data_IF_186843249751
#
_entry.id   IF_186843249751
#
_cell.length_a   1.000
_cell.length_b   1.000
_cell.length_c   1.000
_cell.angle_alpha   90.00
_cell.angle_beta   90.00
_cell.angle_gamma   90.00
#
_symmetry.space_group_name_H-M   'P 1'
#
loop_
_entity.id
_entity.type
_entity.pdbx_description
1 polymer ?
#
# COMPACT_ATOMS: atom_id res chain seq x y z
N UNK A 1 5.21 -2.33 15.13
CA UNK A 1 4.74 -2.14 16.49
C UNK A 1 4.90 -0.56 17.34
N UNK A 2 6.15 0.60 16.47
CA UNK A 2 6.48 1.49 17.20
C UNK A 2 5.23 2.67 16.71
N UNK A 3 3.84 2.62 16.18
CA UNK A 3 3.24 3.09 15.99
C UNK A 3 2.08 3.38 16.25
N UNK A 4 1.80 2.35 17.53
CA UNK A 4 0.27 2.32 17.77
C UNK A 4 0.17 3.90 18.54
N UNK A 5 0.89 3.91 18.82
CA UNK A 5 0.93 5.83 19.99
C UNK A 5 -0.01 6.29 18.75
N UNK A 6 0.12 6.20 17.51
CA UNK A 6 -0.48 7.28 16.55
C UNK A 6 -1.74 6.52 16.01
N UNK A 7 -2.18 5.45 16.48
CA UNK A 7 -3.29 4.99 16.07
C UNK A 7 -5.21 5.22 16.80
N UNK A 8 -6.07 5.70 15.77
CA UNK A 8 -6.66 5.92 16.95
C UNK A 8 -7.86 4.71 16.68
N UNK A 9 -7.68 3.76 16.61
CA UNK A 9 -8.33 2.38 16.20
C UNK A 9 -7.82 1.22 17.20
N UNK A 10 -8.26 0.60 17.59
CA UNK A 10 -7.44 -1.05 18.02
C UNK A 10 -7.87 -2.10 16.66
N UNK A 11 -7.64 -1.23 15.27
CA UNK A 11 -7.35 -2.32 14.16
C UNK A 11 -5.91 -2.64 14.34
N UNK A 12 -5.49 -4.08 14.07
CA UNK A 12 -3.98 -4.84 13.44
C UNK A 12 -4.08 -4.68 12.18
N UNK A 13 -2.97 -3.96 12.01
CA UNK A 13 -2.67 -4.01 10.16
C UNK A 13 -1.62 -4.70 10.51
N UNK A 14 -2.15 -5.74 9.15
CA UNK A 14 -0.33 -6.63 8.84
C UNK A 14 -0.40 -6.08 6.90
N UNK A 15 1.05 -6.26 6.86
CA UNK A 15 1.22 -6.41 5.58
C UNK A 15 2.36 -7.63 5.09
N UNK A 16 1.19 -8.12 3.63
CA UNK A 16 2.32 -9.49 3.37
C UNK A 16 2.62 -8.94 2.17
N UNK A 17 3.55 -8.78 1.37
CA UNK A 17 4.50 -8.68 0.09
C UNK A 17 5.18 -9.47 -0.87
N UNK A 18 6.11 -11.10 -0.32
CA UNK A 18 6.18 -11.63 -0.53
C UNK A 18 5.31 -12.82 -0.72
N UNK A 19 6.11 -13.80 -1.74
CA UNK A 19 5.43 -15.37 -1.98
C UNK A 19 5.77 -16.32 -1.06
N UNK A 20 6.65 -15.64 -0.42
CA UNK A 20 7.37 -16.89 1.07
C UNK A 20 5.96 -17.18 1.78
N UNK A 21 5.64 -18.35 2.01
CA UNK A 21 3.77 -18.83 2.18
C UNK A 21 4.55 -19.40 3.62
N UNK A 22 5.93 -18.81 4.61
CA UNK A 22 6.23 -18.83 5.47
C UNK A 22 5.48 -17.86 6.64
N UNK A 23 5.88 -16.52 6.28
CA UNK A 23 5.32 -15.13 6.95
C UNK A 23 3.46 -15.20 6.35
N UNK A 24 2.81 -16.06 5.81
CA UNK A 24 1.45 -15.70 5.82
C UNK A 24 0.88 -16.77 6.34
N UNK A 25 1.59 -18.52 6.54
CA UNK A 25 0.89 -19.42 7.48
C UNK A 25 1.23 -18.62 9.15
N UNK A 26 2.44 -17.91 9.25
CA UNK A 26 2.27 -17.67 10.53
C UNK A 26 1.09 -16.57 11.19
N UNK A 27 1.22 -15.54 10.07
CA UNK A 27 -0.23 -14.91 10.18
C UNK A 27 -0.96 -15.57 10.16
N UNK A 28 -1.74 -16.28 9.33
CA UNK A 28 -2.96 -16.45 9.19
C UNK A 28 -3.25 -18.06 10.83
N UNK A 29 -2.43 -18.73 11.59
CA UNK A 29 -2.53 -18.96 12.45
C UNK A 29 -2.79 -17.95 14.00
N UNK A 30 -2.64 -16.65 14.01
CA UNK A 30 -2.88 -15.94 14.73
C UNK A 30 -4.44 -14.90 14.59
N UNK A 31 -4.69 -15.42 13.20
CA UNK A 31 -6.37 -14.53 12.79
C UNK A 31 -7.33 -15.75 12.90
N UNK A 32 -8.33 -14.81 13.28
CA UNK A 32 -9.95 -15.31 13.36
C UNK A 32 -10.78 -15.04 12.38
N UNK A 33 -10.93 -16.06 11.11
CA UNK A 33 -11.42 -15.79 10.00
C UNK A 33 -12.64 -14.78 9.99
N UNK A 34 -13.15 -14.88 11.04
CA UNK A 34 -14.64 -14.13 11.50
C UNK A 34 -14.70 -12.47 11.44
N UNK A 35 -13.34 -12.46 11.60
CA UNK A 35 -12.75 -10.69 11.95
C UNK A 35 -11.89 -10.25 11.37
N UNK A 36 -11.53 -11.09 10.07
CA UNK A 36 -10.36 -10.71 9.39
C UNK A 36 -11.00 -9.95 8.23
N UNK A 37 -10.25 -9.03 7.42
CA UNK A 37 -10.39 -8.20 6.10
C UNK A 37 -9.16 -8.28 5.54
N UNK A 38 -9.55 -8.86 4.19
CA UNK A 38 -8.13 -8.68 3.71
C UNK A 38 -8.53 -7.64 2.59
N UNK A 39 -7.41 -6.91 2.34
CA UNK A 39 -6.98 -6.06 0.91
C UNK A 39 -6.22 -6.49 -0.09
N UNK A 40 -6.49 -6.44 -1.74
CA UNK A 40 -5.54 -7.47 -2.43
C UNK A 40 -5.59 -6.01 -3.30
N UNK A 41 -4.57 -5.16 -3.07
CA UNK A 41 -3.67 -3.69 -3.54
C UNK A 41 -2.84 -4.94 -4.58
N UNK A 42 -3.02 -4.69 -6.40
CA UNK A 42 -2.12 -4.54 -7.57
C UNK A 42 -2.72 -4.24 -8.65
N UNK A 43 -1.65 -3.52 -9.19
CA UNK A 43 -2.03 -2.14 -10.26
C UNK A 43 -3.00 -2.66 -11.63
N UNK A 44 -2.33 -3.89 -11.63
CA UNK A 44 -2.50 -5.17 -13.02
C UNK A 44 -3.39 -5.85 -12.37
N UNK A 45 -3.74 -5.90 -11.18
CA UNK A 45 -4.58 -7.72 -10.40
C UNK A 45 -4.10 -8.22 -11.23
N UNK A 46 -2.23 -8.73 -11.51
CA UNK A 46 -2.17 -9.72 -12.57
C UNK A 46 -0.74 -10.18 -11.88
N UNK A 47 -0.31 -9.71 -10.55
CA UNK A 47 0.95 -9.62 -10.08
C UNK A 47 1.02 -10.99 -9.20
N UNK A 48 1.55 -12.10 -9.45
CA UNK A 48 1.89 -13.51 -9.58
C UNK A 48 1.91 -13.49 -8.00
N UNK A 49 2.98 -12.76 -6.92
CA UNK A 49 2.97 -13.05 -5.75
C UNK A 49 1.62 -12.43 -4.91
N UNK A 50 1.08 -11.27 -5.64
CA UNK A 50 -0.21 -10.96 -5.04
C UNK A 50 -1.52 -11.58 -4.91
N UNK A 51 -1.29 -12.15 -5.86
CA UNK A 51 -3.06 -13.02 -6.65
C UNK A 51 -2.53 -14.68 -6.09
N UNK A 52 -1.62 -15.49 -5.64
CA UNK A 52 -0.96 -16.38 -4.77
C UNK A 52 -1.54 -16.30 -3.44
N UNK A 53 -0.99 -15.42 -2.90
CA UNK A 53 -1.30 -15.14 -1.43
C UNK A 53 -3.01 -14.94 -1.45
N UNK A 54 -3.20 -14.19 -2.28
CA UNK A 54 -5.05 -13.85 -2.34
C UNK A 54 -5.98 -15.15 -2.51
N UNK A 55 -5.00 -16.10 -3.02
CA UNK A 55 -5.99 -17.74 -3.07
C UNK A 55 -5.64 -18.54 -1.74
N UNK A 56 -4.73 -18.59 -1.66
CA UNK A 56 -4.12 -19.03 -0.03
C UNK A 56 -5.09 -18.32 0.85
N UNK A 57 -5.48 -16.96 1.15
CA UNK A 57 -6.04 -16.65 1.95
C UNK A 57 -8.04 -16.60 1.50
N UNK A 58 -8.28 -16.77 0.71
CA UNK A 58 -9.31 -17.10 0.58
C UNK A 58 -9.81 -18.52 0.66
N UNK A 59 -8.70 -19.42 0.36
CA UNK A 59 -8.66 -21.35 0.97
C UNK A 59 -8.94 -20.95 2.32
N UNK A 60 -8.48 -20.07 2.81
CA UNK A 60 -8.28 -20.52 4.52
C UNK A 60 -9.33 -20.05 4.72
N UNK A 61 -10.43 -18.66 4.63
CA UNK A 61 -11.50 -18.54 5.00
C UNK A 61 -12.38 -19.06 4.26
N UNK A 62 -12.82 -19.74 3.14
CA UNK A 62 -13.38 -20.73 2.86
C UNK A 62 -13.82 -22.11 3.68
N UNK A 63 -12.81 -22.26 3.91
CA UNK A 63 -12.22 -23.66 4.80
C UNK A 63 -13.16 -23.26 6.20
N UNK A 64 -12.62 -22.18 6.49
CA UNK A 64 -13.28 -22.27 8.05
C UNK A 64 -14.87 -21.25 8.16
N UNK A 65 -15.08 -20.71 7.15
CA UNK A 65 -16.64 -20.07 7.02
C UNK A 65 -17.46 -20.44 6.23
N UNK A 66 -17.02 -21.95 5.75
CA UNK A 66 -17.70 -22.69 4.14
C UNK A 66 -17.86 -21.40 2.66
N UNK A 67 -18.05 -22.32 1.94
CA UNK A 67 -17.64 -21.66 0.40
C UNK A 67 -19.28 -20.86 -0.25
N UNK A 68 -19.64 -20.18 1.11
CA UNK A 68 -20.62 -18.93 0.01
C UNK A 68 -19.81 -17.97 -0.70
N UNK A 69 -20.59 -17.47 -1.45
CA UNK A 69 -20.48 -16.40 -2.25
C UNK A 69 -20.35 -14.82 -1.49
N UNK A 70 -20.80 -15.08 -0.23
CA UNK A 70 -20.86 -13.99 0.66
C UNK A 70 -19.48 -13.77 1.66
N UNK A 71 -19.11 -14.89 1.92
CA UNK A 71 -17.70 -15.12 2.38
C UNK A 71 -16.84 -14.13 1.55
N UNK A 72 -16.60 -13.81 0.28
CA UNK A 72 -15.79 -13.35 -0.68
C UNK A 72 -16.10 -11.79 -0.37
N UNK A 73 -17.46 -11.52 -0.58
CA UNK A 73 -18.12 -10.49 -0.08
C UNK A 73 -17.82 -9.77 0.83
N UNK A 74 -17.71 -9.90 2.13
CA UNK A 74 -17.85 -9.96 3.55
C UNK A 74 -15.86 -9.72 4.08
N UNK A 75 -15.10 -10.26 3.37
CA UNK A 75 -13.79 -10.19 3.56
C UNK A 75 -12.78 -9.77 2.87
N UNK A 76 -13.71 -9.55 1.26
CA UNK A 76 -12.33 -8.94 0.79
C UNK A 76 -12.29 -7.85 0.10
N UNK A 77 -11.53 -6.94 -0.24
CA UNK A 77 -11.18 -5.57 -0.93
C UNK A 77 -10.39 -5.53 -1.94
N UNK A 78 -10.70 -5.25 -3.34
CA UNK A 78 -9.89 -4.78 -4.20
C UNK A 78 -9.65 -3.61 -4.72
N UNK A 79 -7.89 -3.57 -4.81
CA UNK A 79 -7.68 -2.22 -5.04
C UNK A 79 -6.31 -2.08 -6.40
N UNK A 80 -7.23 -1.45 -7.34
CA UNK A 80 -6.51 -2.23 -8.90
C UNK A 80 -7.31 -0.71 -10.10
N UNK A 81 -6.69 -0.93 -11.06
CA UNK A 81 -7.03 0.01 -12.41
C UNK A 81 -7.61 -1.10 -13.14
N UNK A 82 -8.16 -2.47 -12.50
CA UNK A 82 -8.64 -3.38 -13.49
C UNK A 82 -9.92 -3.93 -12.94
N UNK A 83 -10.83 -3.18 -12.59
CA UNK A 83 -12.19 -3.57 -11.99
C UNK A 83 -12.62 -5.08 -13.10
N UNK A 84 -12.86 -5.00 -14.19
CA UNK A 84 -12.82 -6.61 -14.62
C UNK A 84 -12.11 -7.86 -13.97
N UNK A 85 -11.28 -7.35 -13.65
CA UNK A 85 -10.14 -8.56 -12.83
C UNK A 85 -10.67 -9.09 -11.50
N UNK A 86 -10.85 -7.63 -10.88
CA UNK A 86 -11.49 -7.99 -9.79
C UNK A 86 -12.65 -8.49 -9.80
N UNK A 87 -13.85 -8.56 -10.55
CA UNK A 87 -14.82 -9.06 -10.53
C UNK A 87 -14.73 -10.06 -10.79
N UNK A 88 -13.72 -10.74 -11.46
CA UNK A 88 -13.56 -12.22 -12.31
C UNK A 88 -13.33 -13.35 -11.07
N UNK A 89 -11.97 -12.35 -10.10
CA UNK A 89 -11.69 -13.02 -9.08
C UNK A 89 -13.00 -13.17 -8.09
N UNK A 90 -13.68 -12.51 -7.93
CA UNK A 90 -15.06 -12.54 -7.19
C UNK A 90 -15.17 -11.08 -5.74
N UNK A 91 -14.52 -10.34 -6.33
CA UNK A 91 -15.00 -9.27 -5.56
C UNK A 91 -16.09 -8.20 -5.93
N UNK A 92 -17.00 -8.11 -5.26
CA UNK A 92 -17.78 -7.78 -5.36
C UNK A 92 -17.62 -5.79 -5.29
N UNK A 93 -18.46 -5.27 -6.46
CA UNK A 93 -18.28 -3.96 -7.14
C UNK A 93 -18.06 -2.76 -5.96
N UNK A 94 -18.83 -3.31 -5.10
CA UNK A 94 -19.03 -2.21 -3.79
C UNK A 94 -17.49 -2.20 -3.23
N UNK A 95 -17.01 -3.33 -3.19
CA UNK A 95 -15.33 -3.09 -2.22
C UNK A 95 -14.77 -3.34 -3.37
N UNK A 96 -14.76 -2.93 -4.48
CA UNK A 96 -13.62 -2.30 -5.46
C UNK A 96 -13.21 -1.28 -5.25
N UNK A 97 -11.80 -0.45 -5.05
CA UNK A 97 -10.91 0.75 -5.10
C UNK A 97 -10.33 1.11 -6.20
N UNK A 98 -10.86 1.97 -7.25
CA UNK A 98 -10.14 1.87 -8.22
C UNK A 98 -9.02 2.95 -8.27
N UNK A 99 -7.73 2.42 -9.01
CA UNK A 99 -6.33 2.93 -9.19
C UNK A 99 -6.11 3.95 -10.07
N UNK A 100 -5.99 4.84 -10.34
CA UNK A 100 -5.76 6.00 -12.08
C UNK A 100 -4.08 5.26 -12.52
N UNK A 101 -4.62 5.31 -13.90
CA UNK A 101 -3.86 4.37 -14.58
C UNK A 101 -2.73 5.65 -14.72
N UNK A 102 -2.23 6.81 -14.28
CA UNK A 102 -1.26 7.98 -14.18
C UNK A 102 -1.17 7.70 -12.54
N UNK A 103 -1.49 7.27 -11.76
CA UNK A 103 -0.85 6.69 -10.34
C UNK A 103 0.18 5.76 -10.67
N UNK A 104 1.62 6.46 -10.16
CA UNK A 104 2.64 5.32 -9.91
C UNK A 104 2.90 4.33 -9.19
N UNK A 105 3.24 2.87 -8.94
CA UNK A 105 2.97 1.97 -8.12
C UNK A 105 3.36 2.36 -6.71
N UNK A 106 5.01 2.57 -7.05
CA UNK A 106 6.22 3.23 -5.99
C UNK A 106 5.41 4.80 -5.26
N UNK A 107 4.64 5.75 -5.72
CA UNK A 107 4.11 6.98 -5.37
C UNK A 107 2.54 6.60 -5.30
N UNK A 108 2.09 5.87 -5.25
CA UNK A 108 0.44 5.27 -4.94
C UNK A 108 0.09 5.94 -3.87
N UNK A 109 0.69 5.71 -2.25
CA UNK A 109 0.26 6.43 -0.90
C UNK A 109 -0.89 6.91 -1.29
N UNK A 110 -0.68 7.45 -1.93
CA UNK A 110 -1.63 9.16 -1.82
C UNK A 110 -3.23 8.72 -2.47
N UNK A 111 -3.07 7.81 -3.68
CA UNK A 111 -4.03 7.20 -3.71
C UNK A 111 -5.20 5.80 -2.96
N UNK A 112 -5.98 5.40 -3.03
CA UNK A 112 -6.83 4.43 -2.63
C UNK A 112 -5.83 3.46 -1.80
N UNK A 113 -4.55 3.17 -2.54
CA UNK A 113 -3.41 2.18 -1.70
C UNK A 113 -2.78 2.68 -0.76
N UNK A 114 -3.34 4.07 0.07
CA UNK A 114 -2.96 4.02 1.25
C UNK A 114 -4.74 3.97 1.90
N UNK A 115 -5.01 3.08 1.83
CA UNK A 115 -6.52 2.92 2.45
C UNK A 115 -6.10 1.98 3.94
N UNK A 116 -5.27 1.27 3.99
CA UNK A 116 -5.05 0.79 4.86
C UNK A 116 -4.35 1.75 6.60
N UNK A 117 -3.63 2.69 5.31
CA UNK A 117 -3.53 3.93 6.58
C UNK A 117 -4.06 4.59 7.01
N UNK A 118 -5.17 5.37 6.52
CA UNK A 118 -6.68 5.74 6.64
C UNK A 118 -7.19 5.03 7.95
N UNK A 119 -7.46 3.59 7.52
CA UNK A 119 -7.82 2.83 9.01
C UNK A 119 -7.09 3.11 9.75
N UNK A 120 -5.74 2.80 10.07
CA UNK A 120 -4.37 2.80 11.34
C UNK A 120 -5.17 3.96 11.48
N UNK A 121 -4.36 5.51 10.89
CA UNK A 121 -4.70 6.93 11.32
C UNK A 121 -5.67 7.77 11.74
N UNK A 122 -7.03 7.16 10.68
CA UNK A 122 -8.14 7.70 11.03
C UNK A 122 -8.24 9.15 9.75
N UNK A 123 -9.16 8.99 9.54
CA UNK A 123 -9.56 10.26 8.13
C UNK A 123 -8.68 12.25 8.32
N UNK A 124 -8.68 12.30 9.52
CA UNK A 124 -8.21 13.60 9.65
C UNK A 124 -6.72 13.09 9.60
N UNK A 125 -6.04 12.15 10.58
CA UNK A 125 -4.57 11.81 9.90
C UNK A 125 -4.32 11.69 8.60
N UNK A 126 -4.88 10.75 7.81
CA UNK A 126 -5.01 10.30 6.29
C UNK A 126 -4.61 12.35 5.52
N UNK A 127 -5.69 12.62 5.84
CA UNK A 127 -5.83 13.99 5.24
C UNK A 127 -4.47 14.97 5.68
N UNK A 128 -3.91 15.17 7.03
CA UNK A 128 -2.78 15.65 7.40
C UNK A 128 -1.38 14.95 6.21
N UNK A 129 -1.62 13.74 6.43
CA UNK A 129 -0.31 13.12 5.86
C UNK A 129 -0.46 13.46 3.98
N UNK A 130 -1.52 13.69 3.54
CA UNK A 130 -1.68 14.01 2.34
C UNK A 130 -1.15 15.71 1.95
N UNK A 131 -1.75 16.52 3.09
CA UNK A 131 -1.29 17.91 3.11
C UNK A 131 0.31 18.29 3.18
N UNK A 132 1.15 16.63 3.83
CA UNK A 132 2.30 17.05 3.75
C UNK A 132 3.15 16.93 2.65
N UNK A 133 2.66 16.04 1.09
CA UNK A 133 2.55 15.79 0.14
C UNK A 133 2.15 17.01 -0.77
N UNK A 134 1.05 17.43 -0.07
CA UNK A 134 1.14 18.75 -1.14
C UNK A 134 1.52 19.95 -0.99
N UNK A 135 2.47 19.73 0.51
CA UNK A 135 3.28 21.18 0.78
C UNK A 135 4.48 20.51 -0.41
N UNK A 136 5.17 19.59 -0.68
CA UNK A 136 5.94 19.41 -1.23
C UNK A 136 5.62 19.74 -2.60
N UNK A 137 4.38 19.37 -3.02
CA UNK A 137 4.32 20.15 -4.53
C UNK A 137 4.27 21.52 -4.76
N UNK A 138 3.96 22.28 -3.92
CA UNK A 138 3.63 23.86 -3.51
C UNK A 138 5.25 24.55 -4.04
N UNK A 139 6.17 23.32 -2.71
CA UNK A 139 7.37 24.03 -2.38
C UNK A 139 7.79 23.92 -4.46
N UNK A 140 7.87 22.89 -4.82
CA UNK A 140 8.12 22.09 -6.04
C UNK A 140 7.80 23.48 -7.12
N UNK A 141 6.74 23.99 -7.06
CA UNK A 141 5.81 24.75 -8.15
C UNK A 141 6.14 26.21 -7.78
N UNK A 142 6.45 26.63 -7.04
CA UNK A 142 6.90 27.98 -6.66
C UNK A 142 8.22 28.71 -6.14
N UNK A 143 9.07 27.33 -5.53
CA UNK A 143 10.73 28.10 -5.20
C UNK A 143 11.63 27.82 -6.09
N UNK A 144 12.23 29.19 -6.24
CA UNK A 144 13.38 29.71 -7.03
C UNK A 144 14.47 28.27 -7.12
N UNK A 145 15.03 28.21 -8.36
CA UNK A 145 15.89 26.77 -8.32
C UNK A 145 16.74 26.33 -7.12
N UNK A 146 17.51 27.98 -6.59
CA UNK A 146 18.45 27.38 -5.78
C UNK A 146 17.58 27.48 -4.48
N UNK A 147 16.52 27.41 -4.09
CA UNK A 147 16.05 27.12 -2.89
C UNK A 147 15.23 25.66 -2.97
N UNK A 148 14.91 25.21 -4.12
CA UNK A 148 14.24 23.87 -4.44
C UNK A 148 15.07 22.96 -4.49
N UNK A 149 13.65 22.31 -3.17
CA UNK A 149 14.57 20.88 -2.71
C UNK A 149 14.36 20.17 -3.61
N UNK A 150 13.11 19.78 -4.47
CA UNK A 150 13.50 18.65 -5.72
C UNK A 150 14.06 19.04 -6.54
N UNK A 151 14.36 20.04 -6.73
CA UNK A 151 15.36 20.07 -8.10
C UNK A 151 16.87 20.16 -7.92
N UNK A 152 17.21 20.42 -6.57
CA UNK A 152 18.34 20.48 -6.34
C UNK A 152 18.74 19.18 -5.83
N UNK A 153 18.21 18.21 -5.36
CA UNK A 153 18.26 16.89 -5.48
C UNK A 153 18.25 16.14 -6.90
N UNK A 154 17.71 16.83 -7.49
CA UNK A 154 17.82 15.92 -8.92
C UNK A 154 19.22 16.78 -9.74
N UNK A 155 19.27 17.69 -9.84
CA UNK A 155 20.68 18.34 -10.01
C UNK A 155 21.75 17.49 -9.40
N UNK A 156 21.73 17.21 -8.26
CA UNK A 156 23.02 16.56 -7.25
C UNK A 156 23.10 15.18 -8.29
N UNK A 157 21.97 14.58 -8.13
CA UNK A 157 21.67 13.19 -8.90
C UNK A 157 22.38 13.28 -10.22
N UNK A 158 22.33 14.15 -11.08
CA UNK A 158 22.94 14.34 -12.61
C UNK A 158 24.14 14.64 -12.25
N UNK A 159 24.65 15.47 -11.13
CA UNK A 159 26.14 15.53 -10.84
C UNK A 159 26.56 14.65 -10.71
N UNK A 160 26.39 13.95 -9.70
CA UNK A 160 26.84 12.74 -9.39
C UNK A 160 27.27 11.75 -10.56
N UNK A 161 26.03 11.44 -11.03
CA UNK A 161 26.46 10.18 -12.03
C UNK A 161 26.94 10.67 -13.23
N UNK A 162 26.88 11.39 -13.81
CA UNK A 162 27.68 12.03 -15.04
C UNK A 162 28.46 12.88 -15.02
N UNK A 163 29.04 13.35 -13.99
CA UNK A 163 30.61 13.80 -14.04
C UNK A 163 31.35 13.06 -12.69
N UNK A 164 31.01 12.60 -11.81
CA UNK A 164 31.56 12.00 -11.21
C UNK A 164 31.41 10.43 -10.93
N UNK A 165 30.55 9.90 -11.79
CA UNK A 165 30.98 8.37 -12.22
C UNK A 165 30.65 7.81 -10.82
N UNK A 166 29.23 8.22 -10.00
CA UNK A 166 28.65 7.88 -8.43
C UNK A 166 27.33 7.41 -9.15
N UNK A 167 27.16 5.71 -9.12
CA UNK A 167 25.76 5.09 -9.77
C UNK A 167 25.59 4.44 -8.96
N UNK A 168 25.83 5.15 -7.65
CA UNK A 168 24.69 4.53 -6.68
C UNK A 168 24.09 5.56 -5.42
N UNK A 169 23.18 5.36 -4.90
CA UNK A 169 22.31 5.81 -3.93
C UNK A 169 22.01 5.83 -2.90
N UNK A 170 22.76 5.78 -1.82
CA UNK A 170 22.07 5.41 -0.17
C UNK A 170 21.20 6.06 0.12
N UNK A 171 20.22 5.64 0.78
CA UNK A 171 19.41 6.17 1.70
C UNK A 171 19.76 5.34 3.46
N UNK A 172 20.47 6.17 4.66
CA UNK A 172 20.75 5.89 5.48
C UNK A 172 19.61 6.57 6.50
N UNK A 173 18.34 5.86 7.15
CA UNK A 173 17.61 6.76 7.96
C UNK A 173 17.77 6.64 9.04
N UNK A 174 17.81 7.48 9.96
CA UNK A 174 18.73 7.22 11.62
C UNK A 174 17.48 7.03 12.12
N UNK A 175 16.25 7.48 12.01
CA UNK A 175 14.92 7.35 12.43
C UNK A 175 14.79 5.73 12.72
N UNK A 176 14.26 5.43 13.31
CA UNK A 176 14.12 3.80 13.46
C UNK A 176 12.71 3.94 13.17
N UNK A 177 11.70 4.67 12.80
CA UNK A 177 10.02 5.02 11.92
C UNK A 177 10.76 4.91 10.34
N UNK A 178 11.73 4.87 10.50
CA UNK A 178 11.92 5.35 8.72
C UNK A 178 12.65 3.97 7.75
N UNK A 179 12.47 2.97 9.01
CA UNK A 179 13.09 1.50 8.59
C UNK A 179 12.39 0.59 7.97
#
# INVERSE_FOLDING_TARGET
QDFKVHTTQSLDVHFVSTIDGSQLSELLHQLRPETTLFIISSKSFGTIDTLSNAHTVRQWLEKALGQDTGVVKSHFIGVSTKPEKMTEWGIHPDNQFLLWDWVGGRYSLWSCIGFPIALTIGVEGFKQFLAGAYSIDEHFQNEPFEQNIPVLMGMLGVWNNNFLNIQTHAVLPYDGRLK
#
